data_IF_787740737476
#
_entry.id   IF_787740737476
#
_cell.length_a   1.000
_cell.length_b   1.000
_cell.length_c   1.000
_cell.angle_alpha   90.00
_cell.angle_beta   90.00
_cell.angle_gamma   90.00
#
_symmetry.space_group_name_H-M   'P 1'
#
loop_
_entity.id
_entity.type
_entity.pdbx_description
1 polymer ?
#
# COMPACT_ATOMS: atom_id res chain seq x y z
N UNK A 1 21.44 -12.48 -1.84
CA UNK A 1 20.58 -12.72 -0.66
C UNK A 1 21.00 -13.04 0.65
N UNK A 2 21.65 -12.54 1.64
CA UNK A 2 22.00 -13.08 2.42
C UNK A 2 20.86 -13.19 3.67
N UNK A 3 20.71 -14.51 3.57
CA UNK A 3 19.39 -15.13 4.41
C UNK A 3 19.71 -14.93 6.18
N UNK A 4 20.39 -14.28 6.58
CA UNK A 4 20.46 -14.05 7.66
C UNK A 4 20.35 -12.52 8.18
N UNK A 5 20.27 -12.05 7.88
CA UNK A 5 19.85 -10.49 7.92
C UNK A 5 18.11 -10.29 7.92
N UNK A 6 18.24 -10.13 9.29
CA UNK A 6 16.79 -9.56 9.75
C UNK A 6 16.75 -8.19 9.85
N UNK A 7 15.65 -7.58 9.91
CA UNK A 7 15.05 -6.60 10.16
C UNK A 7 15.28 -6.44 11.97
N UNK A 8 15.87 -5.56 12.82
CA UNK A 8 15.30 -5.52 14.47
C UNK A 8 14.63 -4.49 14.47
N UNK A 9 14.62 -3.36 13.66
CA UNK A 9 14.02 -1.94 13.86
C UNK A 9 13.48 -1.56 12.31
N UNK A 10 12.92 -0.79 12.61
CA UNK A 10 12.31 0.71 11.74
C UNK A 10 12.17 1.60 12.02
N UNK A 11 12.50 3.16 11.72
CA UNK A 11 12.22 4.18 12.62
C UNK A 11 11.41 5.01 11.10
N UNK A 12 10.87 6.26 11.41
CA UNK A 12 10.49 7.12 10.60
C UNK A 12 10.55 8.62 10.26
N UNK A 13 10.73 9.52 10.09
CA UNK A 13 11.14 10.89 10.19
C UNK A 13 9.94 11.44 8.87
N UNK A 14 8.95 12.53 9.28
CA UNK A 14 8.50 13.47 8.73
C UNK A 14 8.84 14.40 8.52
N UNK A 15 8.96 15.22 7.52
CA UNK A 15 9.53 16.44 7.07
C UNK A 15 8.53 17.18 6.33
N UNK A 16 8.51 18.27 6.95
CA UNK A 16 7.72 19.57 6.25
C UNK A 16 9.25 19.80 4.62
N UNK A 17 9.05 19.56 3.78
CA UNK A 17 10.53 19.77 2.96
C UNK A 17 10.72 21.40 2.39
N UNK A 18 9.26 22.71 2.53
CA UNK A 18 9.63 23.95 2.34
C UNK A 18 10.94 24.55 3.45
N UNK A 19 10.30 24.13 4.50
CA UNK A 19 11.27 24.75 5.50
C UNK A 19 12.08 23.81 6.39
N UNK A 20 12.52 22.65 5.55
CA UNK A 20 13.48 21.78 6.10
C UNK A 20 13.17 21.35 7.78
N UNK A 21 11.42 21.47 8.81
CA UNK A 21 11.16 21.19 9.81
C UNK A 21 10.69 19.65 9.93
N UNK A 22 11.18 18.95 11.30
CA UNK A 22 10.95 17.63 11.48
C UNK A 22 9.32 18.18 12.25
N UNK A 23 8.44 17.56 11.25
CA UNK A 23 7.18 17.38 11.92
C UNK A 23 6.85 16.15 12.72
N UNK A 24 7.43 14.94 12.28
CA UNK A 24 6.89 14.03 13.30
C UNK A 24 8.09 12.51 12.87
N UNK A 25 8.43 11.82 13.92
CA UNK A 25 9.55 11.09 13.91
C UNK A 25 9.35 9.44 15.00
N UNK A 26 9.35 8.66 14.95
CA UNK A 26 9.09 7.59 15.74
C UNK A 26 9.54 6.07 14.91
N UNK A 27 9.03 5.28 15.52
CA UNK A 27 9.63 3.99 15.49
C UNK A 27 7.95 2.68 14.87
N UNK A 28 8.55 2.05 13.80
CA UNK A 28 7.14 1.58 13.01
C UNK A 28 6.97 0.12 14.10
N UNK A 29 5.71 -0.81 13.97
CA UNK A 29 5.64 -1.36 15.00
C UNK A 29 5.53 -2.76 14.16
N UNK A 30 6.23 -4.01 14.03
CA UNK A 30 6.47 -5.16 13.97
C UNK A 30 5.30 -5.50 13.59
N UNK A 31 4.77 -6.08 12.32
CA UNK A 31 3.33 -6.98 12.25
C UNK A 31 3.87 -8.35 11.46
N UNK A 32 4.48 -8.57 11.24
CA UNK A 32 4.97 -9.91 10.53
C UNK A 32 6.66 -9.32 10.21
N UNK A 33 7.54 -10.49 9.93
CA UNK A 33 9.15 -10.61 9.66
C UNK A 33 9.41 -9.51 8.74
N UNK A 34 8.14 -9.14 7.33
CA UNK A 34 8.42 -8.18 6.29
C UNK A 34 7.87 -6.90 6.56
N UNK A 35 6.77 -6.82 7.27
CA UNK A 35 5.75 -5.83 7.95
C UNK A 35 5.70 -5.04 8.58
N UNK A 36 6.14 -3.87 8.85
CA UNK A 36 5.86 -2.98 9.91
C UNK A 36 5.19 -1.77 9.59
N UNK A 37 4.51 -1.48 10.49
CA UNK A 37 3.30 -0.34 10.04
C UNK A 37 3.12 0.65 11.31
N UNK A 38 3.09 1.99 11.42
CA UNK A 38 2.62 2.95 12.18
C UNK A 38 1.48 3.65 11.82
N UNK A 39 0.96 4.61 12.32
CA UNK A 39 -0.33 5.74 12.24
C UNK A 39 0.39 6.75 12.96
N UNK A 40 0.69 7.10 11.70
CA UNK A 40 1.25 8.69 11.95
C UNK A 40 0.59 9.62 12.19
N UNK A 41 0.20 10.49 13.13
CA UNK A 41 -0.79 11.51 12.65
C UNK A 41 -0.17 12.85 12.46
N UNK A 42 -0.68 13.62 11.08
CA UNK A 42 -0.31 14.84 10.50
C UNK A 42 -0.88 16.00 10.97
N UNK A 43 -0.09 17.00 11.74
CA UNK A 43 -1.06 18.05 12.33
C UNK A 43 -1.28 18.62 11.13
N UNK A 44 -2.53 19.53 11.69
CA UNK A 44 -3.42 20.27 10.70
C UNK A 44 -3.05 21.42 10.23
N UNK A 45 -1.85 22.13 10.62
CA UNK A 45 -0.90 23.35 9.82
C UNK A 45 -0.13 22.18 8.46
N UNK A 46 -0.21 21.48 8.16
CA UNK A 46 0.62 21.02 7.25
C UNK A 46 -0.25 20.73 5.52
N UNK A 47 -1.58 20.87 5.72
CA UNK A 47 -1.99 21.18 4.77
C UNK A 47 -1.73 21.77 3.77
N UNK A 48 -1.85 21.20 2.58
CA UNK A 48 -1.00 22.10 1.13
C UNK A 48 0.53 21.69 0.98
N UNK A 49 1.19 21.28 1.94
CA UNK A 49 2.36 21.47 2.17
C UNK A 49 3.27 20.15 1.53
N UNK A 50 4.45 20.03 0.97
CA UNK A 50 5.02 19.32 0.50
C UNK A 50 5.92 18.20 1.93
N UNK A 51 5.07 17.57 1.79
CA UNK A 51 6.14 16.38 3.09
C UNK A 51 7.23 15.38 2.40
N UNK A 52 8.36 14.85 3.03
CA UNK A 52 8.84 14.00 2.92
C UNK A 52 8.81 12.94 3.87
N UNK A 53 8.77 11.65 3.53
CA UNK A 53 8.89 10.59 4.80
C UNK A 53 9.89 9.94 4.66
N UNK A 54 10.97 9.77 5.76
CA UNK A 54 12.13 8.84 5.19
C UNK A 54 11.68 8.07 6.32
N UNK A 55 12.04 6.46 5.74
CA UNK A 55 11.93 5.20 6.47
C UNK A 55 13.37 4.81 6.89
N UNK A 56 13.81 4.22 7.56
CA UNK A 56 15.12 3.47 7.71
C UNK A 56 15.15 2.33 8.68
N UNK A 57 15.54 1.55 7.95
CA UNK A 57 15.27 -0.29 8.43
C UNK A 57 16.90 -0.15 8.96
N UNK A 58 16.94 -1.17 10.21
CA UNK A 58 18.40 -1.10 10.67
C UNK A 58 18.19 -2.52 10.72
N UNK A 59 19.04 -3.44 10.31
CA UNK A 59 19.31 -4.83 10.28
C UNK A 59 20.34 -5.15 11.92
N UNK A 60 20.14 -6.66 11.81
CA UNK A 60 20.84 -7.64 12.91
C UNK A 60 22.55 -7.57 12.64
N UNK A 61 22.88 -7.49 11.52
CA UNK A 61 24.21 -7.54 11.09
C UNK A 61 24.62 -5.93 11.31
N UNK A 62 23.98 -4.93 11.44
CA UNK A 62 24.73 -3.83 11.88
C UNK A 62 24.36 -2.68 10.94
N UNK A 63 23.88 -3.38 9.18
CA UNK A 63 23.62 -2.24 8.50
C UNK A 63 22.09 -1.41 8.73
N UNK A 64 22.02 -1.02 7.74
CA UNK A 64 20.67 0.13 7.34
C UNK A 64 20.70 0.19 5.93
N UNK A 65 19.15 0.87 5.87
CA UNK A 65 18.98 1.00 4.26
C UNK A 65 17.70 2.09 4.73
N UNK A 66 17.83 3.07 3.81
CA UNK A 66 16.94 4.12 4.40
C UNK A 66 15.84 4.24 2.75
N UNK A 67 15.02 4.74 2.78
CA UNK A 67 14.42 4.68 1.43
C UNK A 67 13.06 6.36 2.27
N UNK A 68 13.36 7.38 1.13
CA UNK A 68 12.79 8.75 1.48
C UNK A 68 11.57 8.43 0.04
N UNK A 69 10.14 9.02 0.52
CA UNK A 69 9.20 9.07 -0.63
C UNK A 69 8.93 10.68 -0.04
N UNK A 70 8.28 11.55 -1.07
CA UNK A 70 8.00 13.04 -1.58
C UNK A 70 6.39 13.00 -1.69
N UNK A 71 5.32 13.58 -1.10
CA UNK A 71 4.37 13.68 -1.43
C UNK A 71 3.71 15.36 -1.11
N UNK A 72 2.76 15.39 -1.41
CA UNK A 72 1.78 16.99 -1.39
C UNK A 72 0.83 15.80 -0.14
N UNK A 73 0.60 16.76 0.82
CA UNK A 73 -0.49 16.43 1.98
C UNK A 73 -1.97 17.75 1.82
N UNK A 74 -2.80 17.05 1.57
CA UNK A 74 -4.07 17.48 1.34
C UNK A 74 -5.14 16.68 2.27
N UNK A 75 -5.57 17.53 3.62
CA UNK A 75 -6.34 17.14 4.27
C UNK A 75 -7.63 16.36 3.46
N UNK A 76 -8.17 17.53 2.68
CA UNK A 76 -9.72 17.13 2.41
C UNK A 76 -9.74 16.98 1.01
N UNK A 77 -8.54 16.47 0.34
CA UNK A 77 -8.61 15.67 -0.97
C UNK A 77 -9.85 15.30 -1.19
N UNK A 78 -10.50 15.90 -1.62
CA UNK A 78 -11.80 15.39 -3.02
C UNK A 78 -11.53 14.10 -3.99
N UNK A 79 -11.46 13.21 -3.91
CA UNK A 79 -11.57 12.68 -5.46
C UNK A 79 -12.87 13.01 -6.03
N UNK A 80 -12.84 14.09 -7.28
CA UNK A 80 -14.35 13.50 -7.54
C UNK A 80 -14.02 11.98 -8.29
N UNK A 81 -14.75 10.97 -7.77
CA UNK A 81 -14.85 10.35 -8.32
C UNK A 81 -14.58 10.02 -10.38
N UNK A 82 -13.68 9.79 -10.83
CA UNK A 82 -14.09 9.91 -12.30
C UNK A 82 -14.76 8.54 -12.28
N UNK A 83 -15.83 7.97 -12.93
CA UNK A 83 -16.48 6.97 -13.29
C UNK A 83 -15.62 5.78 -14.19
N UNK A 84 -14.76 5.34 -13.57
CA UNK A 84 -13.86 4.62 -14.11
C UNK A 84 -14.20 3.36 -14.39
N UNK A 85 -13.78 2.67 -15.90
CA UNK A 85 -14.04 1.46 -16.22
C UNK A 85 -13.42 0.87 -14.79
N UNK A 86 -14.48 -0.79 -14.26
CA UNK A 86 -14.07 -1.87 -13.15
C UNK A 86 -12.46 -1.81 -13.59
N UNK A 87 -11.74 -2.49 -12.85
CA UNK A 87 -10.60 -3.04 -13.21
C UNK A 87 -10.85 -4.07 -12.68
N UNK A 88 -11.20 -5.39 -13.08
CA UNK A 88 -12.24 -6.07 -12.37
C UNK A 88 -11.46 -8.09 -12.76
N UNK A 89 -10.40 -7.74 -13.84
CA UNK A 89 -9.00 -8.69 -13.73
C UNK A 89 -7.43 -8.46 -13.52
N UNK A 90 -7.06 -9.46 -13.65
CA UNK A 90 -5.71 -8.77 -14.35
C UNK A 90 -5.64 -8.11 -15.67
N UNK A 91 -4.49 -7.25 -15.73
CA UNK A 91 -4.90 -6.14 -16.48
C UNK A 91 -5.79 -5.37 -17.42
N UNK A 92 -6.63 -5.80 -16.00
CA UNK A 92 -7.88 -4.19 -16.49
C UNK A 92 -9.16 -5.18 -17.27
N UNK A 93 -9.13 -6.29 -18.54
CA UNK A 93 -9.34 -7.11 -19.45
C UNK A 93 -9.67 -8.32 -20.01
N UNK A 94 -10.25 -9.07 -20.49
CA UNK A 94 -9.70 -10.23 -21.31
C UNK A 94 -8.48 -10.29 -21.88
N UNK A 95 -8.27 -9.29 -22.71
CA UNK A 95 -7.04 -9.05 -23.97
C UNK A 95 -5.88 -8.76 -22.88
N UNK A 96 -6.19 -8.78 -21.71
CA UNK A 96 -4.88 -8.71 -20.66
C UNK A 96 -3.76 -7.14 -20.99
N UNK A 97 -4.27 -6.28 -21.91
CA UNK A 97 -3.74 -4.75 -22.22
C UNK A 97 -2.97 -4.17 -21.19
N UNK A 98 -3.10 -4.23 -19.91
CA UNK A 98 -2.60 -3.63 -18.85
C UNK A 98 -2.96 -2.09 -18.65
N UNK A 99 -3.18 -1.88 -19.82
CA UNK A 99 -3.72 -0.08 -19.95
C UNK A 99 -5.27 0.33 -19.82
N UNK A 100 -5.54 1.36 -20.27
CA UNK A 100 -7.06 2.43 -19.90
C UNK A 100 -6.51 3.90 -20.79
N UNK A 101 -6.96 4.21 -21.81
CA UNK A 101 -7.09 5.31 -22.27
C UNK A 101 -7.63 6.32 -21.88
N UNK A 102 -7.02 6.78 -20.93
CA UNK A 102 -7.92 7.55 -19.84
C UNK A 102 -7.03 8.79 -20.48
N UNK A 103 -7.80 9.70 -20.89
CA UNK A 103 -7.01 11.32 -21.17
C UNK A 103 -7.75 12.31 -20.02
N UNK A 104 -8.11 11.76 -19.35
CA UNK A 104 -8.77 12.49 -17.86
C UNK A 104 -7.85 12.63 -16.71
N UNK A 105 -6.65 11.88 -17.24
CA UNK A 105 -5.51 11.50 -16.05
C UNK A 105 -4.57 12.84 -15.88
N UNK A 106 -4.80 13.82 -14.78
CA UNK A 106 -3.50 15.52 -14.91
C UNK A 106 -2.62 14.77 -13.82
N UNK A 107 -1.46 15.31 -14.42
CA UNK A 107 -0.76 15.52 -13.54
C UNK A 107 -0.31 16.77 -12.68
N UNK A 108 0.12 16.90 -11.90
CA UNK A 108 0.71 15.42 -11.14
C UNK A 108 -0.59 14.31 -10.15
N UNK A 109 0.04 13.16 -10.49
CA UNK A 109 -0.71 12.46 -9.59
C UNK A 109 -0.36 12.52 -7.81
N UNK A 110 -1.96 12.46 -7.31
CA UNK A 110 -1.85 12.74 -5.56
C UNK A 110 -1.87 11.00 -4.97
N UNK A 111 -1.54 11.29 -3.97
CA UNK A 111 -1.87 10.05 -3.34
C UNK A 111 -3.04 10.34 -2.39
N UNK A 112 -4.02 9.26 -2.88
CA UNK A 112 -5.33 9.79 -2.57
C UNK A 112 -5.90 9.09 -0.75
N UNK A 113 -5.04 7.85 -0.44
CA UNK A 113 -4.93 7.31 0.31
C UNK A 113 -4.29 5.98 0.29
N UNK A 114 -4.04 5.68 2.05
CA UNK A 114 -3.32 3.91 1.91
C UNK A 114 -3.90 3.37 3.18
N UNK A 115 -3.73 2.18 2.77
CA UNK A 115 -4.46 1.12 3.70
C UNK A 115 -3.39 0.09 4.06
N UNK A 116 -3.27 -0.65 4.96
CA UNK A 116 -2.77 -1.31 5.63
C UNK A 116 -3.66 -2.49 5.56
N UNK A 117 -3.12 -4.40 4.76
CA UNK A 117 -3.89 -5.17 4.72
C UNK A 117 -3.26 -6.29 6.31
N UNK A 118 -2.56 -5.91 6.87
CA UNK A 118 -1.52 -6.68 8.20
C UNK A 118 -1.05 -8.09 7.64
N UNK A 119 -1.20 -7.70 6.21
CA UNK A 119 0.17 -8.79 5.87
C UNK A 119 0.70 -8.62 3.86
N UNK A 120 1.62 -9.55 4.03
CA UNK A 120 2.37 -9.14 2.56
C UNK A 120 0.95 -9.25 1.44
N UNK A 121 1.59 -7.98 0.34
CA UNK A 121 0.90 -8.33 -0.92
C UNK A 121 2.33 -8.91 -1.79
N UNK A 122 2.28 -10.06 -2.18
CA UNK A 122 2.93 -10.45 -2.91
C UNK A 122 2.54 -11.02 -4.46
N UNK A 123 2.54 -11.19 -5.56
CA UNK A 123 2.17 -11.88 -7.36
C UNK A 123 0.63 -11.82 -7.12
N UNK A 124 -0.01 -10.53 -6.46
CA UNK A 124 -1.70 -9.94 -6.49
C UNK A 124 -1.60 -8.55 -6.89
N UNK A 125 -2.44 -8.71 -7.82
CA UNK A 125 -3.16 -7.25 -8.28
C UNK A 125 -4.28 -6.89 -7.45
N UNK A 126 -4.65 -5.93 -7.36
CA UNK A 126 -5.85 -5.10 -6.53
C UNK A 126 -7.11 -5.42 -7.72
N UNK A 127 -8.10 -5.66 -7.35
CA UNK A 127 -9.75 -5.82 -8.28
C UNK A 127 -10.57 -4.57 -7.85
N UNK A 128 -10.23 -3.81 -9.13
CA UNK A 128 -11.46 -2.93 -8.44
C UNK A 128 -12.56 -2.93 -9.23
N UNK A 129 -13.86 -3.05 -8.30
CA UNK A 129 -14.89 -3.23 -9.23
C UNK A 129 -16.32 -2.73 -8.16
N UNK A 130 -17.53 -1.67 -8.85
CA UNK A 130 -18.35 -1.44 -7.68
C UNK A 130 -17.83 -0.64 -6.96
N UNK A 131 -17.18 0.57 -6.78
CA UNK A 131 -16.54 1.31 -6.06
C UNK A 131 -16.06 1.14 -4.65
N UNK A 132 -15.29 -0.23 -5.01
CA UNK A 132 -14.81 -1.35 -3.59
C UNK A 132 -13.25 -1.95 -4.57
N UNK A 133 -12.03 -2.07 -3.76
CA UNK A 133 -10.71 -2.20 -3.96
C UNK A 133 -10.89 -3.72 -3.10
N UNK A 134 -10.45 -4.83 -3.52
CA UNK A 134 -10.31 -5.70 -3.53
C UNK A 134 -8.73 -6.19 -3.71
N UNK A 135 -8.01 -6.86 -2.33
CA UNK A 135 -6.87 -7.33 -2.19
C UNK A 135 -6.32 -8.69 -1.43
N UNK A 136 -6.14 -9.34 -1.73
CA UNK A 136 -5.45 -10.71 -1.50
C UNK A 136 -3.69 -10.59 -0.78
N UNK A 137 -3.28 -11.14 0.78
CA UNK A 137 -2.36 -11.33 0.68
C UNK A 137 -1.71 -12.54 0.77
N UNK A 138 -0.38 -12.90 1.24
CA UNK A 138 0.50 -13.93 0.99
C UNK A 138 1.03 -14.35 2.15
N UNK A 139 0.98 -15.08 2.73
CA UNK A 139 2.13 -16.03 3.96
C UNK A 139 3.45 -15.40 3.73
N UNK A 140 4.08 -15.01 5.26
CA UNK A 140 5.60 -14.44 4.89
C UNK A 140 5.77 -15.92 5.29
N UNK A 141 5.79 -17.23 5.59
CA UNK A 141 6.25 -18.25 5.83
C UNK A 141 6.43 -18.40 7.57
N UNK A 142 6.12 -17.31 8.24
CA UNK A 142 5.80 -17.24 9.69
C UNK A 142 4.71 -17.23 10.57
N UNK A 143 3.36 -16.19 9.97
CA UNK A 143 2.53 -16.69 10.18
C UNK A 143 1.53 -16.55 9.35
N UNK A 144 0.14 -17.70 9.32
CA UNK A 144 -0.44 -18.63 8.69
C UNK A 144 -1.45 -16.80 8.47
N UNK A 145 -1.05 -15.67 8.58
CA UNK A 145 -1.98 -14.46 8.27
C UNK A 145 -2.17 -14.07 7.09
N UNK A 146 -2.98 -15.10 6.35
CA UNK A 146 -3.06 -14.87 4.85
C UNK A 146 -4.58 -14.19 4.80
N UNK A 147 -4.97 -12.62 3.85
CA UNK A 147 -6.33 -12.27 3.93
C UNK A 147 -6.94 -12.28 2.35
N UNK A 148 -8.40 -12.00 2.37
CA UNK A 148 -9.10 -10.95 1.22
C UNK A 148 -9.22 -9.95 2.21
N UNK A 149 -8.69 -8.87 1.71
CA UNK A 149 -9.76 -7.99 1.99
C UNK A 149 -10.26 -6.80 1.47
N UNK A 150 -11.49 -6.15 1.53
CA UNK A 150 -12.42 -5.19 1.00
C UNK A 150 -11.96 -3.82 1.55
N UNK A 151 -11.37 -2.85 0.38
CA UNK A 151 -11.64 -1.19 0.95
C UNK A 151 -12.68 -0.88 -0.03
N UNK A 152 -13.00 0.64 0.93
CA UNK A 152 -14.02 1.42 0.01
C UNK A 152 -12.43 2.49 -0.91
N UNK A 153 -13.43 2.16 -2.35
CA UNK A 153 -12.59 3.18 -3.62
C UNK A 153 -12.17 4.50 -3.13
N UNK A 154 -13.07 5.34 -2.65
CA UNK A 154 -12.49 6.78 -2.19
C UNK A 154 -11.77 7.08 -1.11
N UNK A 155 -12.13 6.55 0.00
CA UNK A 155 -11.86 6.33 1.55
C UNK A 155 -10.45 5.84 2.08
N UNK A 156 -10.01 4.58 1.07
CA UNK A 156 -9.66 3.70 1.77
C UNK A 156 -9.77 2.67 3.02
N UNK A 157 -11.45 3.50 3.37
CA UNK A 157 -11.69 2.21 4.84
C UNK A 157 -12.15 0.96 4.44
N UNK A 158 -11.37 0.13 4.91
CA UNK A 158 -11.57 -0.93 5.29
C UNK A 158 -13.30 -1.21 5.57
N UNK A 159 -13.76 -2.13 4.43
CA UNK A 159 -15.21 -2.60 4.73
C UNK A 159 -15.03 -3.88 5.08
N UNK A 160 -14.68 -4.95 4.83
CA UNK A 160 -14.09 -6.26 5.42
C UNK A 160 -12.89 -6.94 5.08
N UNK A 161 -12.78 -8.06 6.07
CA UNK A 161 -11.56 -8.49 6.44
C UNK A 161 -11.46 -9.79 6.02
N UNK A 162 -11.21 -10.76 5.11
CA UNK A 162 -12.10 -12.33 5.23
C UNK A 162 -10.56 -13.32 5.62
N UNK A 163 -10.44 -13.76 6.27
CA UNK A 163 -9.01 -14.87 6.75
C UNK A 163 -9.24 -15.99 5.80
N UNK A 164 -8.06 -16.47 5.30
CA UNK A 164 -7.67 -17.62 4.46
C UNK A 164 -6.85 -18.68 5.15
N UNK A 165 -7.64 -19.59 4.76
CA UNK A 165 -6.62 -20.86 5.19
C UNK A 165 -4.94 -20.70 4.93
N UNK A 166 -4.67 -20.35 3.40
CA UNK A 166 -4.03 -20.40 2.47
C UNK A 166 -3.45 -19.07 1.89
N UNK A 167 -1.76 -19.05 1.23
CA UNK A 167 -1.55 -17.46 0.89
C UNK A 167 -2.50 -17.74 -0.40
N UNK A 168 -2.76 -16.43 -0.70
CA UNK A 168 -3.93 -16.25 -2.02
C UNK A 168 -3.20 -15.55 -3.12
N UNK A 169 -2.48 -16.17 -3.72
CA UNK A 169 -1.55 -15.80 -5.17
C UNK A 169 -2.40 -15.82 -5.50
N UNK A 170 -3.23 -14.73 -6.50
CA UNK A 170 -3.74 -14.27 -7.82
C UNK A 170 -2.43 -13.99 -8.35
N UNK A 171 -2.40 -15.81 -9.36
CA UNK A 171 -2.35 -15.29 -10.79
C UNK A 171 -3.73 -15.36 -10.82
N UNK A 172 -4.09 -13.84 -11.60
CA UNK A 172 -5.22 -13.33 -12.15
C UNK A 172 -5.29 -14.32 -13.30
N UNK A 173 -4.90 -15.95 -13.29
CA UNK A 173 -5.17 -16.94 -14.61
C UNK A 173 -5.79 -17.67 -14.04
N UNK A 174 -6.94 -18.19 -13.94
CA UNK A 174 -7.62 -18.95 -13.78
C UNK A 174 -7.30 -19.74 -15.19
N UNK A 175 -7.01 -21.02 -15.04
CA UNK A 175 -7.34 -21.66 -16.22
C UNK A 175 -8.24 -22.86 -15.67
N UNK A 176 -9.59 -22.61 -15.63
CA UNK A 176 -10.82 -23.34 -15.62
C UNK A 176 -10.56 -24.04 -16.45
N UNK A 177 -9.55 -24.69 -17.12
CA UNK A 177 -10.18 -26.26 -17.92
C UNK A 177 -10.79 -26.94 -17.15
N UNK A 178 -12.22 -26.90 -17.41
CA UNK A 178 -13.02 -27.69 -17.23
C UNK A 178 -12.72 -29.06 -18.21
N UNK A 179 -12.03 -30.07 -16.73
CA UNK A 179 -12.55 -31.74 -17.64
C UNK A 179 -14.27 -32.14 -17.12
#
# INVERSE_FOLDING_TARGET
YNSQARTSRVSYILNDLENHQEIAKGELTPRSDWNWSENIQIPANTDGKKLGLTVTSFFNDGKKATATNRFLYQKDFKLTSIPGKDWNTLLQNASHSGGINDSQIKLPLQLQWTANTGSNIFMTSPIITRQKVFIATTDDNTSLNTYICAFDFNSGKQIWKFRTENSVKTVSYTHLRAH
#
